data_IF_725154021337
#
_entry.id   IF_725154021337
#
_cell.length_a   1.000
_cell.length_b   1.000
_cell.length_c   1.000
_cell.angle_alpha   90.00
_cell.angle_beta   90.00
_cell.angle_gamma   90.00
#
_symmetry.space_group_name_H-M   'P 1'
#
loop_
_entity.id
_entity.type
_entity.pdbx_description
1 polymer ?
#
# COMPACT_ATOMS: atom_id res chain seq x y z
N UNK A 1 24.03 -0.08 1.76
CA UNK A 1 23.57 0.44 2.68
C UNK A 1 21.73 -0.01 1.91
N UNK A 2 20.59 -0.21 2.93
CA UNK A 2 19.33 -0.65 1.85
C UNK A 2 19.30 0.70 1.44
N UNK A 3 18.39 0.21 0.07
CA UNK A 3 17.61 0.64 -0.38
C UNK A 3 16.37 1.33 0.12
N UNK A 4 15.44 2.51 -0.66
CA UNK A 4 14.08 3.05 -0.52
C UNK A 4 13.34 1.90 0.01
N UNK A 5 12.93 1.07 -1.25
CA UNK A 5 11.75 0.13 -1.09
C UNK A 5 12.34 -0.93 0.71
N UNK A 6 13.27 -1.03 0.62
CA UNK A 6 13.45 -1.89 1.93
C UNK A 6 13.05 -1.21 3.13
N UNK A 7 13.83 0.16 3.23
CA UNK A 7 13.80 1.04 4.20
C UNK A 7 11.93 1.23 4.22
N UNK A 8 11.83 1.33 3.20
CA UNK A 8 9.69 1.98 3.48
C UNK A 8 9.30 0.60 3.74
N UNK A 9 9.49 -0.68 2.96
CA UNK A 9 9.02 -1.87 4.14
C UNK A 9 8.94 -2.02 5.69
N UNK A 10 10.45 -1.66 6.09
CA UNK A 10 10.70 -1.67 7.39
C UNK A 10 9.82 -0.82 8.53
N UNK A 11 9.73 0.47 7.74
CA UNK A 11 9.23 1.59 8.28
C UNK A 11 7.45 0.80 8.51
N UNK A 12 6.45 0.34 7.43
CA UNK A 12 5.35 -0.37 7.40
C UNK A 12 5.50 -0.66 8.19
N UNK A 13 6.47 -1.79 8.72
CA UNK A 13 6.26 -3.35 9.72
C UNK A 13 6.49 -2.76 11.06
N UNK A 14 6.76 -1.51 11.12
CA UNK A 14 6.83 -0.98 11.93
C UNK A 14 5.86 -0.01 12.48
N UNK A 15 4.96 0.14 12.00
CA UNK A 15 3.21 0.87 11.96
C UNK A 15 2.48 -0.11 12.10
N UNK A 16 2.57 -1.38 11.35
CA UNK A 16 1.43 -2.20 10.97
C UNK A 16 1.33 -3.11 12.24
N UNK A 17 2.42 -3.34 12.74
CA UNK A 17 2.68 -4.28 13.93
C UNK A 17 3.41 -4.15 15.43
N UNK A 18 4.10 -2.78 15.43
CA UNK A 18 4.23 -1.98 16.55
C UNK A 18 3.36 -0.57 16.89
N UNK A 19 2.87 -0.74 16.15
CA UNK A 19 1.88 0.66 16.63
C UNK A 19 2.58 1.91 16.17
N UNK A 20 3.80 1.98 15.41
CA UNK A 20 4.61 3.30 15.59
C UNK A 20 4.01 4.12 14.76
N UNK A 21 4.74 5.39 14.51
CA UNK A 21 4.03 6.85 14.16
C UNK A 21 4.70 6.60 12.63
N UNK A 22 3.98 6.73 11.79
CA UNK A 22 5.00 6.91 10.68
C UNK A 22 6.27 7.65 10.80
N UNK A 23 6.16 9.10 11.44
CA UNK A 23 6.99 9.92 10.84
C UNK A 23 8.20 9.75 11.71
N UNK A 24 7.71 9.37 13.18
CA UNK A 24 8.86 8.56 13.75
C UNK A 24 9.75 7.59 13.69
N UNK A 25 9.08 6.58 12.95
CA UNK A 25 9.76 5.46 12.55
C UNK A 25 10.61 5.72 10.73
N UNK A 26 10.12 6.73 10.22
CA UNK A 26 11.05 7.08 9.44
C UNK A 26 11.98 7.73 10.07
N UNK A 27 12.19 8.57 11.12
CA UNK A 27 13.47 9.34 11.57
C UNK A 27 14.40 8.10 12.14
N UNK A 28 13.80 7.38 12.88
CA UNK A 28 14.53 6.32 13.41
C UNK A 28 15.19 5.24 12.57
N UNK A 29 14.70 4.65 11.15
CA UNK A 29 14.99 3.98 10.23
C UNK A 29 15.97 4.64 8.71
N UNK A 30 15.77 6.10 8.76
CA UNK A 30 16.34 6.53 7.56
C UNK A 30 18.13 6.83 8.11
N UNK A 31 18.83 6.15 7.65
CA UNK A 31 20.19 6.83 7.52
C UNK A 31 20.40 8.44 7.02
N UNK A 32 21.64 8.62 8.08
CA UNK A 32 21.43 10.08 8.02
C UNK A 32 22.60 10.83 6.65
N UNK A 33 23.22 9.75 5.97
CA UNK A 33 24.28 10.11 4.97
C UNK A 33 23.25 9.13 3.52
N UNK A 34 21.70 9.40 3.88
CA UNK A 34 21.11 8.67 2.62
C UNK A 34 20.41 9.82 1.43
N UNK A 35 21.15 9.50 0.57
CA UNK A 35 20.90 10.51 -0.88
C UNK A 35 19.38 10.90 -0.43
N UNK A 36 19.61 11.85 -0.84
CA UNK A 36 18.10 12.98 -1.14
C UNK A 36 17.21 11.90 -1.82
N UNK A 37 17.34 11.70 -3.12
CA UNK A 37 16.75 10.90 -3.86
C UNK A 37 16.08 9.76 -3.13
N UNK A 38 16.83 9.08 -2.75
CA UNK A 38 16.45 7.71 -2.11
C UNK A 38 15.42 8.17 -0.81
N UNK A 39 15.99 8.97 0.45
CA UNK A 39 15.18 9.60 1.41
C UNK A 39 13.55 10.14 0.46
N UNK A 40 13.59 10.45 -0.51
CA UNK A 40 12.01 11.12 -0.87
C UNK A 40 11.21 10.01 -1.22
N UNK A 41 12.09 9.28 -2.42
CA UNK A 41 11.31 7.72 -2.18
C UNK A 41 10.88 6.81 -1.55
N UNK A 42 11.68 6.98 -0.23
CA UNK A 42 11.45 6.18 1.06
C UNK A 42 10.12 6.62 1.52
N UNK A 43 9.85 8.35 1.70
CA UNK A 43 9.29 8.52 2.42
C UNK A 43 7.31 8.96 1.78
N UNK A 44 7.77 8.89 0.21
CA UNK A 44 6.85 8.83 -0.74
C UNK A 44 5.88 7.68 -0.84
N UNK A 45 6.96 6.29 -0.98
CA UNK A 45 6.53 5.27 -0.56
C UNK A 45 5.89 4.35 0.62
N UNK A 46 6.06 4.87 2.04
CA UNK A 46 5.65 4.89 3.24
C UNK A 46 4.18 5.99 3.08
N UNK A 47 3.93 7.23 2.81
CA UNK A 47 2.92 8.14 3.15
C UNK A 47 1.79 7.54 1.94
N UNK A 48 2.46 7.38 0.80
CA UNK A 48 1.58 7.04 -0.51
C UNK A 48 0.94 5.71 -0.22
N UNK A 49 1.75 4.65 0.42
CA UNK A 49 1.05 3.05 0.98
C UNK A 49 0.04 3.55 1.88
N UNK A 50 0.45 3.99 3.08
CA UNK A 50 -0.36 4.12 4.22
C UNK A 50 -1.39 4.84 3.81
N UNK A 51 -1.59 6.01 2.83
CA UNK A 51 -2.64 7.09 2.62
C UNK A 51 -3.85 6.17 1.53
N UNK A 52 -3.31 5.13 0.69
CA UNK A 52 -4.12 4.52 -0.19
C UNK A 52 -3.78 2.96 0.31
N UNK A 53 -4.11 2.82 1.45
CA UNK A 53 -4.14 1.23 2.69
C UNK A 53 -4.74 0.61 1.67
N UNK A 54 -6.64 1.19 1.94
CA UNK A 54 -7.60 0.39 1.80
C UNK A 54 -7.87 0.33 0.48
N UNK A 55 -7.52 0.96 -0.49
CA UNK A 55 -7.72 0.81 -1.71
C UNK A 55 -6.43 0.10 -2.67
N UNK A 56 -5.62 -0.12 -1.49
CA UNK A 56 -4.51 -1.36 -1.79
C UNK A 56 -4.83 -2.79 -1.57
N UNK A 57 -5.83 -2.85 -0.68
CA UNK A 57 -6.21 -3.95 -0.16
C UNK A 57 -7.23 -4.34 -0.63
N UNK A 58 -8.34 -3.02 -1.11
CA UNK A 58 -9.61 -3.68 -2.42
C UNK A 58 -8.83 -3.82 -3.71
N UNK A 59 -7.82 -3.83 -4.22
CA UNK A 59 -7.45 -4.35 -4.73
C UNK A 59 -6.49 -6.03 -4.50
N UNK A 60 -5.89 -6.07 -3.80
CA UNK A 60 -5.42 -7.17 -3.33
C UNK A 60 -6.80 -8.18 -3.34
N UNK A 61 -7.82 -7.97 -2.34
CA UNK A 61 -8.58 -9.06 -2.72
C UNK A 61 -8.80 -9.21 -4.00
N UNK A 62 -8.98 -8.45 -4.78
CA UNK A 62 -9.68 -8.75 -6.30
C UNK A 62 -8.72 -10.28 -7.11
N UNK A 63 -7.58 -10.17 -6.72
CA UNK A 63 -6.85 -10.56 -7.09
C UNK A 63 -5.89 -11.80 -6.26
N UNK A 64 -6.06 -11.95 -5.38
CA UNK A 64 -6.17 -13.47 -4.45
C UNK A 64 -7.39 -13.37 -3.23
N UNK A 65 -7.77 -14.69 -3.05
CA UNK A 65 -9.00 -15.55 -2.45
C UNK A 65 -8.06 -15.79 -0.93
N UNK A 66 -6.85 -15.73 -1.28
CA UNK A 66 -6.02 -16.24 -0.02
C UNK A 66 -5.21 -14.84 0.43
N UNK A 67 -5.53 -14.17 1.13
CA UNK A 67 -4.80 -13.14 1.93
C UNK A 67 -3.45 -13.49 2.50
N UNK A 68 -2.48 -12.79 2.71
CA UNK A 68 -0.79 -13.04 2.81
C UNK A 68 -0.94 -13.49 4.39
N UNK A 69 -0.48 -14.68 4.35
CA UNK A 69 -0.20 -14.89 6.32
C UNK A 69 0.73 -14.05 7.22
N UNK A 70 1.48 -13.58 6.54
CA UNK A 70 2.85 -13.09 7.21
C UNK A 70 2.72 -11.46 6.88
N UNK A 71 2.92 -10.55 7.84
CA UNK A 71 2.99 -9.30 7.73
C UNK A 71 4.30 -8.66 6.70
N UNK A 72 5.03 -9.62 6.47
CA UNK A 72 6.27 -9.13 5.15
C UNK A 72 5.53 -9.33 4.19
N UNK A 73 5.29 -10.33 3.60
CA UNK A 73 4.45 -10.35 2.49
C UNK A 73 2.92 -9.26 2.48
N UNK A 74 2.59 -9.49 2.96
CA UNK A 74 0.97 -8.59 2.79
C UNK A 74 2.08 -6.86 2.87
N UNK A 75 2.90 -6.44 3.54
CA UNK A 75 3.18 -5.02 2.97
C UNK A 75 4.22 -4.71 1.82
N UNK A 76 5.50 -6.12 1.57
CA UNK A 76 5.73 -5.91 0.70
C UNK A 76 4.68 -5.96 -0.83
N UNK A 77 3.55 -6.79 -0.80
CA UNK A 77 2.76 -6.72 -1.76
C UNK A 77 1.78 -5.30 -2.02
N UNK A 78 1.89 -4.54 -0.58
CA UNK A 78 0.97 -3.26 -0.49
C UNK A 78 1.91 -2.33 -1.32
N UNK A 79 3.22 -2.47 -1.06
CA UNK A 79 4.26 -1.43 -1.25
C UNK A 79 3.99 -1.93 -3.23
N UNK A 80 4.32 -3.07 -3.73
CA UNK A 80 4.08 -3.01 -5.23
C UNK A 80 3.29 -2.58 -5.60
N UNK A 81 1.56 -2.72 -5.27
CA UNK A 81 0.45 -2.64 -5.90
C UNK A 81 0.25 -0.86 -5.68
N UNK A 82 0.76 -0.28 -4.89
CA UNK A 82 0.93 1.36 -4.62
C UNK A 82 2.14 1.39 -5.79
N UNK A 83 2.78 1.23 -6.29
CA UNK A 83 4.10 1.40 -7.33
C UNK A 83 3.27 1.11 -8.72
N UNK A 84 2.88 -0.31 -9.13
CA UNK A 84 1.74 -0.10 -10.06
C UNK A 84 0.76 0.37 -9.92
N UNK A 85 0.07 0.82 -9.47
CA UNK A 85 -1.21 1.48 -9.13
C UNK A 85 -0.60 3.27 -9.84
N UNK A 86 -0.06 3.38 -8.69
CA UNK A 86 -0.18 5.08 -8.04
C UNK A 86 1.39 5.78 -8.91
N UNK A 87 2.71 4.77 -9.52
CA UNK A 87 3.68 5.40 -9.51
C UNK A 87 3.89 5.52 -11.00
N UNK A 88 3.47 6.52 -11.63
CA UNK A 88 3.99 6.03 -13.47
C UNK A 88 5.04 5.85 -13.84
N UNK A 89 6.35 6.45 -12.87
CA UNK A 89 7.64 6.70 -12.90
C UNK A 89 8.39 5.45 -13.06
N UNK A 90 7.57 4.21 -11.72
CA UNK A 90 8.38 3.12 -12.03
C UNK A 90 7.56 2.32 -13.04
N UNK A 91 8.56 1.24 -13.70
CA UNK A 91 8.10 0.66 -14.63
C UNK A 91 6.90 -0.28 -13.42
N UNK A 92 6.04 -1.20 -14.05
CA UNK A 92 5.55 -2.15 -13.61
C UNK A 92 6.27 -3.58 -13.08
N UNK A 93 7.25 -4.06 -14.29
CA UNK A 93 8.42 -5.10 -13.64
C UNK A 93 8.97 -4.78 -12.89
N UNK A 94 9.64 -3.61 -12.54
CA UNK A 94 10.54 -3.29 -11.63
C UNK A 94 9.99 -3.36 -10.27
N UNK A 95 8.56 -2.51 -10.10
CA UNK A 95 7.59 -2.88 -9.15
C UNK A 95 7.76 -4.34 -8.44
N UNK A 96 7.42 -5.16 -9.29
CA UNK A 96 7.14 -6.29 -9.24
C UNK A 96 8.46 -7.25 -8.70
N UNK A 97 9.42 -7.05 -9.31
CA UNK A 97 10.53 -7.46 -9.14
C UNK A 97 11.27 -7.16 -7.72
N UNK A 98 10.92 -5.67 -7.49
CA UNK A 98 11.69 -5.54 -6.10
C UNK A 98 10.87 -5.77 -5.02
N UNK A 99 9.88 -6.04 -5.23
CA UNK A 99 8.54 -6.91 -4.05
C UNK A 99 8.53 -8.39 -4.08
N UNK A 100 9.61 -9.20 -4.77
CA UNK A 100 10.07 -10.60 -4.53
C UNK A 100 11.03 -10.27 -4.01
N UNK A 101 12.00 -9.28 -4.50
CA UNK A 101 13.14 -9.07 -3.25
C UNK A 101 13.06 -8.76 -2.40
N UNK A 102 12.27 -7.96 -2.06
CA UNK A 102 12.20 -7.33 -0.53
C UNK A 102 11.86 -9.26 0.33
N UNK A 103 10.71 -9.53 -0.17
CA UNK A 103 10.27 -11.35 0.52
C UNK A 103 11.43 -11.81 0.68
N UNK A 104 12.46 -11.79 -0.44
CA UNK A 104 13.45 -12.80 -0.46
C UNK A 104 14.33 -12.17 1.09
N UNK A 105 15.42 -11.25 1.14
CA UNK A 105 15.63 -11.00 1.63
C UNK A 105 15.36 -10.61 3.12
N UNK A 106 14.43 -10.37 2.86
CA UNK A 106 13.21 -10.63 5.01
C UNK A 106 13.27 -12.01 5.25
N UNK A 107 14.06 -12.75 4.20
CA UNK A 107 13.69 -14.48 4.94
C UNK A 107 12.27 -15.02 4.65
N UNK A 108 11.32 -14.23 3.66
CA UNK A 108 10.17 -14.82 3.24
C UNK A 108 10.46 -15.60 1.97
N UNK A 109 11.60 -16.01 1.39
CA UNK A 109 11.62 -16.66 0.08
C UNK A 109 10.25 -17.67 -0.28
N UNK A 110 9.89 -18.37 0.71
CA UNK A 110 8.88 -19.24 -0.04
C UNK A 110 7.75 -18.24 -0.32
N UNK A 111 7.52 -17.16 -0.11
CA UNK A 111 6.72 -16.20 -0.58
C UNK A 111 6.90 -15.54 -1.83
N UNK A 112 7.83 -15.99 -2.21
CA UNK A 112 8.46 -15.04 -3.90
C UNK A 112 7.48 -15.30 -5.03
N UNK A 113 7.18 -16.65 -4.83
CA UNK A 113 6.43 -17.29 -6.02
C UNK A 113 4.88 -16.66 -6.07
N UNK A 114 4.50 -16.60 -4.55
CA UNK A 114 3.17 -16.14 -4.51
C UNK A 114 3.11 -14.23 -4.86
N UNK A 115 4.33 -13.82 -4.76
CA UNK A 115 4.08 -12.00 -5.08
C UNK A 115 4.44 -11.73 -6.29
N UNK A 116 4.96 -12.92 -6.76
CA UNK A 116 4.84 -13.02 -8.49
C UNK A 116 3.99 -12.83 -9.05
N UNK A 117 3.27 -13.92 -8.67
CA UNK A 117 1.85 -14.65 -9.31
C UNK A 117 0.55 -13.02 -9.18
N UNK A 118 0.85 -12.74 -7.45
CA UNK A 118 -0.58 -11.74 -7.59
C UNK A 118 0.04 -10.79 -8.55
N UNK A 119 0.92 -9.55 -8.59
CA UNK A 119 1.68 -8.81 -8.52
C UNK A 119 1.36 -8.47 -10.09
N UNK A 120 1.48 -10.03 -10.65
CA UNK A 120 1.81 -9.88 -12.58
C UNK A 120 0.14 -10.13 -13.15
N UNK A 121 -0.71 -10.64 -12.06
CA UNK A 121 -2.05 -10.40 -12.38
C UNK A 121 -2.35 -8.82 -12.24
N UNK A 122 -1.38 -7.73 -11.30
CA UNK A 122 -2.39 -6.60 -11.19
C UNK A 122 -1.99 -6.30 -12.64
N UNK A 123 -0.54 -6.44 -12.70
CA UNK A 123 -0.18 -5.91 -14.05
C UNK A 123 -1.11 -5.85 -15.48
N UNK A 124 -1.33 -7.51 -15.45
CA UNK A 124 -2.30 -7.76 -16.93
C UNK A 124 -4.36 -7.43 -16.57
N UNK A 125 -4.17 -7.14 -15.53
CA UNK A 125 -6.02 -6.62 -15.05
C UNK A 125 -5.91 -5.59 -14.43
N UNK A 126 -5.21 -4.73 -14.38
CA UNK A 126 -5.12 -3.77 -13.82
C UNK A 126 -6.10 -2.64 -14.04
N UNK A 127 -6.93 -2.88 -15.27
CA UNK A 127 -7.95 -1.94 -15.96
C UNK A 127 -9.35 -3.04 -16.09
N UNK A 128 -9.16 -3.75 -15.25
CA UNK A 128 -10.31 -5.19 -14.83
C UNK A 128 -10.68 -4.78 -13.42
N UNK A 129 -9.92 -4.09 -12.54
CA UNK A 129 -10.39 -3.56 -11.52
C UNK A 129 -11.17 -3.19 -11.05
N UNK A 130 -12.28 -3.66 -9.98
CA UNK A 130 -13.43 -3.08 -9.79
C UNK A 130 -13.25 -2.27 -8.51
N UNK A 131 -14.38 -1.23 -8.80
CA UNK A 131 -14.01 -0.34 -7.55
C UNK A 131 -15.81 0.24 -7.13
N UNK A 132 -15.71 0.45 -6.02
CA UNK A 132 -17.09 0.91 -5.56
C UNK A 132 -17.76 2.34 -6.09
N UNK A 133 -18.84 1.97 -6.74
CA UNK A 133 -19.72 3.39 -7.40
C UNK A 133 -19.61 4.36 -5.99
N UNK A 134 -19.57 5.59 -6.57
CA UNK A 134 -20.43 6.46 -5.76
C UNK A 134 -21.61 6.95 -5.55
N UNK A 135 -22.27 6.66 -6.50
CA UNK A 135 -23.66 6.84 -6.33
C UNK A 135 -24.28 5.86 -5.75
N UNK A 136 -23.77 4.51 -6.22
CA UNK A 136 -24.39 3.46 -5.44
C UNK A 136 -24.46 2.55 -4.08
N UNK A 137 -22.85 2.82 -3.65
CA UNK A 137 -21.86 2.61 -2.32
C UNK A 137 -21.75 3.91 -1.88
N UNK A 138 -21.75 4.95 -1.11
CA UNK A 138 -20.96 5.81 -1.37
C UNK A 138 -20.47 5.99 -0.44
N UNK A 139 -21.04 4.87 1.27
CA UNK A 139 -19.62 4.78 1.86
C UNK A 139 -18.88 4.11 1.92
N UNK A 140 -18.87 3.00 1.16
CA UNK A 140 -17.78 2.14 0.88
C UNK A 140 -16.59 2.69 -0.08
N UNK A 141 -17.32 3.43 -1.42
CA UNK A 141 -16.51 4.73 -1.93
C UNK A 141 -15.57 5.56 -1.06
N UNK A 142 -16.48 6.11 0.23
CA UNK A 142 -15.74 7.01 0.10
C UNK A 142 -14.54 6.40 1.34
N UNK A 143 -15.08 4.98 2.08
CA UNK A 143 -14.03 3.95 3.10
C UNK A 143 -12.65 3.83 2.19
N UNK A 144 -13.12 3.29 0.29
CA UNK A 144 -11.63 2.75 0.15
C UNK A 144 -10.98 4.03 -0.54
N UNK A 145 -11.65 5.20 -1.43
CA UNK A 145 -10.69 6.44 -1.86
C UNK A 145 -10.16 7.11 -0.73
N UNK A 146 -10.87 7.00 0.57
CA UNK A 146 -10.03 8.30 1.67
C UNK A 146 -8.99 7.23 2.72
N UNK A 147 -9.25 5.78 2.66
CA UNK A 147 -8.82 4.98 3.78
C UNK A 147 -9.21 5.35 4.83
N UNK A 148 -10.03 6.29 5.26
CA UNK A 148 -11.28 6.42 6.67
C UNK A 148 -11.55 4.92 7.08
N UNK A 149 -11.52 4.96 8.39
CA UNK A 149 -12.27 3.62 8.97
C UNK A 149 -13.71 3.38 8.33
N UNK A 150 -14.35 2.38 8.18
CA UNK A 150 -15.62 2.27 7.72
C UNK A 150 -16.75 3.22 8.72
N UNK A 151 -16.41 2.98 9.78
CA UNK A 151 -17.23 3.72 11.09
C UNK A 151 -17.17 5.71 10.97
N UNK A 152 -15.94 6.01 10.54
CA UNK A 152 -16.30 7.05 10.51
C UNK A 152 -16.76 7.95 9.33
N UNK A 153 -16.20 7.03 8.25
CA UNK A 153 -17.22 7.20 6.84
C UNK A 153 -18.62 7.47 7.59
N UNK A 154 -19.11 6.20 8.33
CA UNK A 154 -20.46 6.54 8.29
C UNK A 154 -21.07 7.61 9.25
N UNK A 155 -20.54 7.68 9.75
CA UNK A 155 -20.64 9.31 11.27
C UNK A 155 -20.47 10.26 10.17
N UNK A 156 -19.65 10.27 9.16
CA UNK A 156 -19.38 11.63 8.65
C UNK A 156 -20.46 11.68 7.57
N UNK A 157 -21.23 11.03 6.93
CA UNK A 157 -22.54 10.92 5.76
C UNK A 157 -23.31 11.40 6.72
N UNK A 158 -23.74 10.77 7.62
CA UNK A 158 -24.86 10.89 8.05
C UNK A 158 -25.03 12.39 8.58
N UNK A 159 -23.72 12.72 9.41
CA UNK A 159 -23.27 14.15 10.09
C UNK A 159 -23.51 15.31 8.95
N UNK A 160 -23.34 15.22 7.98
CA UNK A 160 -22.70 16.18 6.87
C UNK A 160 -23.46 15.46 5.29
N UNK A 161 -24.06 14.76 4.92
CA UNK A 161 -24.13 14.11 4.27
C UNK A 161 -22.77 14.04 3.27
N UNK A 162 -23.39 13.20 2.29
CA UNK A 162 -22.29 12.49 1.58
C UNK A 162 -21.26 13.87 0.37
N UNK A 163 -22.05 14.46 -0.13
CA UNK A 163 -21.18 15.12 -0.89
C UNK A 163 -19.95 16.42 0.20
N UNK A 164 -20.79 16.54 1.17
CA UNK A 164 -19.58 17.68 2.27
C UNK A 164 -18.42 16.82 2.70
N UNK A 165 -19.19 15.53 3.15
CA UNK A 165 -17.71 14.25 3.71
C UNK A 165 -16.96 14.04 2.66
N UNK A 166 -17.38 13.68 1.52
CA UNK A 166 -15.90 13.60 -0.05
C UNK A 166 -15.37 14.64 0.24
N UNK A 167 -15.72 16.20 0.28
CA UNK A 167 -14.46 17.02 0.69
C UNK A 167 -13.78 17.03 2.01
N UNK A 168 -14.18 16.34 2.83
CA UNK A 168 -13.40 16.21 3.98
C UNK A 168 -12.03 15.34 4.12
#
# INVERSE_FOLDING_TARGET
>A
QPGARKLALKVLLDVHENGAYAALSLNKNLPRDLKPEERRLTTQLVYGTLENEVKIDHALNQLTEYPARDAVTRDALRLGVYQILFLERVPDSAAMDESVKLVKTMGMEASAGFVNAVLRNLIRGKDELSWPDAEKDPEEWLHVESSAPLWLVKKLIEAYGFDTAKQM
#
